data_IF_781114083608
#
_entry.id   IF_781114083608
#
_cell.length_a   1.000
_cell.length_b   1.000
_cell.length_c   1.000
_cell.angle_alpha   90.00
_cell.angle_beta   90.00
_cell.angle_gamma   90.00
#
_symmetry.space_group_name_H-M   'P 1'
#
loop_
_entity.id
_entity.type
_entity.pdbx_description
1 polymer ?
#
# COMPACT_ATOMS: atom_id res chain seq x y z
N UNK A 1 -1.18 8.33 16.19
CA UNK A 1 -0.47 6.80 15.28
C UNK A 1 -1.41 7.12 13.62
N UNK A 2 -0.55 6.22 12.74
CA UNK A 2 -1.04 6.06 11.30
C UNK A 2 -1.97 5.01 11.09
N UNK A 3 -2.66 4.38 10.65
CA UNK A 3 -2.92 3.11 10.62
C UNK A 3 -3.19 2.66 9.58
N UNK A 4 -2.27 1.34 8.85
CA UNK A 4 -2.15 1.36 7.46
C UNK A 4 -2.71 -0.09 7.25
N UNK A 5 -3.02 -0.38 6.10
CA UNK A 5 -3.37 -1.76 5.14
C UNK A 5 -2.48 -1.67 4.20
N UNK A 6 -2.30 -3.16 3.65
CA UNK A 6 -1.53 -3.18 2.57
C UNK A 6 -1.83 -4.02 1.93
N UNK A 7 -2.31 -4.37 0.07
CA UNK A 7 -2.66 -4.98 -0.64
C UNK A 7 -1.42 -5.19 -1.06
N UNK A 8 -1.33 -6.70 -1.71
CA UNK A 8 -0.52 -7.57 -2.38
C UNK A 8 0.70 -7.18 -1.79
N UNK A 9 0.21 -7.81 -0.60
CA UNK A 9 1.88 -7.81 0.40
C UNK A 9 3.11 -8.86 -0.32
N UNK A 10 2.83 -9.96 -0.41
CA UNK A 10 3.71 -10.46 -0.93
C UNK A 10 4.74 -10.57 -2.14
N UNK A 11 4.89 -9.34 -2.74
CA UNK A 11 5.39 -9.19 -3.68
C UNK A 11 7.03 -8.37 -3.01
N UNK A 12 7.95 -8.26 -4.01
CA UNK A 12 9.24 -7.66 -3.84
C UNK A 12 8.91 -6.29 -2.95
N UNK A 13 8.17 -4.99 -3.99
CA UNK A 13 7.72 -3.98 -3.41
C UNK A 13 7.11 -3.83 -2.14
N UNK A 14 6.51 -4.60 -1.85
CA UNK A 14 5.66 -4.45 -0.17
C UNK A 14 6.61 -5.08 0.57
N UNK A 15 7.47 -5.66 0.25
CA UNK A 15 8.67 -6.27 1.22
C UNK A 15 9.43 -5.00 1.36
N UNK A 16 10.07 -4.41 0.94
CA UNK A 16 10.74 -3.47 1.28
C UNK A 16 9.99 -2.27 2.11
N UNK A 17 8.87 -1.98 1.83
CA UNK A 17 7.57 -0.95 2.36
C UNK A 17 7.51 -1.84 3.79
N UNK A 18 7.50 -2.86 3.87
CA UNK A 18 6.98 -3.98 5.10
C UNK A 18 8.40 -3.76 6.31
N UNK A 19 9.50 -3.45 5.62
CA UNK A 19 10.66 -3.30 5.86
C UNK A 19 10.68 -1.72 6.74
N UNK A 20 10.54 -0.67 6.12
CA UNK A 20 10.57 0.63 6.49
C UNK A 20 8.97 0.77 7.38
N UNK A 21 8.13 0.30 7.42
CA UNK A 21 6.72 0.46 8.48
C UNK A 21 7.25 -0.06 9.56
N UNK A 22 7.40 -1.65 9.19
CA UNK A 22 7.59 -2.25 10.64
C UNK A 22 8.45 -1.50 11.89
N UNK A 23 9.25 -0.53 11.38
CA UNK A 23 9.75 -0.03 12.31
C UNK A 23 9.78 1.62 13.05
N UNK A 24 8.29 2.14 11.70
CA UNK A 24 7.92 3.35 11.62
C UNK A 24 7.08 3.72 12.81
N UNK A 25 7.72 4.76 13.88
CA UNK A 25 7.16 4.96 15.34
C UNK A 25 5.66 5.66 15.50
N UNK A 26 5.14 5.80 14.22
CA UNK A 26 4.03 6.81 14.01
C UNK A 26 3.22 5.82 13.10
N UNK A 27 3.62 4.63 12.83
CA UNK A 27 2.68 3.43 11.63
C UNK A 27 2.02 2.36 12.59
N UNK A 28 1.18 2.04 12.35
CA UNK A 28 0.19 0.92 12.91
C UNK A 28 0.28 0.11 12.16
N UNK A 29 0.37 -1.23 11.62
CA UNK A 29 0.09 -1.90 10.31
C UNK A 29 -0.87 -2.64 10.82
N UNK A 30 -2.31 -2.74 9.99
CA UNK A 30 -3.29 -3.17 10.83
C UNK A 30 -3.94 -4.41 10.04
N UNK A 31 -3.15 -4.17 8.93
CA UNK A 31 -3.39 -5.69 7.88
C UNK A 31 -2.30 -6.08 6.73
N UNK A 32 -1.67 -6.96 6.24
CA UNK A 32 -1.65 -6.91 5.16
C UNK A 32 -1.66 -8.05 4.31
N UNK A 33 -2.24 -7.78 3.38
CA UNK A 33 -3.41 -9.10 2.70
C UNK A 33 -2.65 -9.75 1.11
N UNK A 34 -2.84 -11.06 1.32
CA UNK A 34 -2.09 -11.73 0.49
C UNK A 34 -3.07 -12.98 0.10
N UNK A 35 -4.17 -13.02 -1.25
CA UNK A 35 -4.65 -14.67 -0.72
C UNK A 35 -4.02 -15.75 -1.07
N UNK A 36 -3.21 -15.59 -2.15
CA UNK A 36 -2.32 -16.83 -2.17
C UNK A 36 -1.20 -16.96 -0.89
N UNK A 37 -1.06 -16.29 0.13
CA UNK A 37 -0.38 -16.62 1.38
C UNK A 37 -1.16 -16.25 2.71
N UNK A 38 -2.31 -16.16 2.50
CA UNK A 38 -3.58 -16.52 3.55
C UNK A 38 -2.82 -17.46 4.73
N UNK A 39 -2.77 -16.62 6.03
CA UNK A 39 -2.43 -17.58 7.22
C UNK A 39 -0.92 -17.65 7.47
N UNK A 40 -0.20 -17.19 6.63
CA UNK A 40 1.81 -17.40 6.53
C UNK A 40 1.65 -16.14 7.20
N UNK A 41 2.88 -16.19 7.99
CA UNK A 41 3.82 -15.05 8.59
C UNK A 41 4.62 -14.47 7.26
N UNK A 42 4.83 -12.90 7.90
CA UNK A 42 5.36 -11.89 6.61
C UNK A 42 6.22 -12.71 6.48
N UNK A 43 7.28 -13.02 7.46
CA UNK A 43 9.12 -13.66 7.17
C UNK A 43 8.81 -15.35 6.54
N UNK A 44 7.61 -15.57 6.66
CA UNK A 44 7.74 -16.42 5.03
C UNK A 44 8.32 -16.35 4.10
N UNK A 45 7.76 -15.45 3.66
CA UNK A 45 7.77 -14.67 2.30
C UNK A 45 9.26 -13.42 2.12
N UNK A 46 8.83 -12.89 3.39
CA UNK A 46 10.04 -11.73 3.40
C UNK A 46 10.65 -11.94 4.53
N UNK A 47 12.05 -12.74 4.58
CA UNK A 47 13.01 -13.35 4.89
C UNK A 47 13.91 -12.06 6.11
N UNK A 48 13.61 -11.13 5.45
CA UNK A 48 14.13 -10.02 6.59
C UNK A 48 13.37 -9.65 7.44
N UNK A 49 11.99 -10.28 7.92
CA UNK A 49 11.29 -9.65 8.78
C UNK A 49 11.20 -10.74 9.83
N UNK A 50 11.92 -11.65 9.53
CA UNK A 50 11.77 -12.69 10.82
C UNK A 50 12.82 -11.95 11.90
N UNK A 51 11.62 -11.81 13.19
CA UNK A 51 12.23 -11.66 14.41
C UNK A 51 11.88 -10.04 14.26
N UNK A 52 11.26 -9.35 13.45
CA UNK A 52 10.92 -8.10 13.55
C UNK A 52 9.23 -8.00 13.84
N UNK A 53 8.66 -8.66 13.50
CA UNK A 53 7.17 -8.80 13.44
C UNK A 53 6.69 -10.13 13.24
N UNK A 54 5.52 -10.21 14.06
CA UNK A 54 4.37 -12.30 13.91
C UNK A 54 3.11 -11.44 13.34
N UNK A 55 3.08 -10.52 12.27
CA UNK A 55 2.09 -10.41 11.50
C UNK A 55 1.75 -11.14 10.25
N UNK A 56 0.49 -11.80 10.07
CA UNK A 56 0.18 -13.03 9.24
C UNK A 56 -0.45 -12.42 8.08
N UNK A 57 -0.05 -12.73 6.90
CA UNK A 57 -1.27 -12.08 5.34
C UNK A 57 -2.41 -12.90 5.86
N UNK A 58 -3.20 -12.02 5.22
CA UNK A 58 -4.88 -12.53 6.09
C UNK A 58 -5.70 -12.08 3.79
N UNK A 59 -6.46 -12.69 4.08
CA UNK A 59 -7.68 -12.44 2.26
C UNK A 59 -8.51 -11.62 3.28
N UNK A 60 -8.58 -11.04 4.32
CA UNK A 60 -9.77 -10.36 4.91
C UNK A 60 -9.23 -8.96 4.67
N UNK A 61 -10.18 -7.94 4.21
CA UNK A 61 -9.89 -6.61 3.92
C UNK A 61 -10.60 -6.38 4.63
N UNK A 62 -10.23 -5.34 6.36
CA UNK A 62 -10.68 -4.70 7.20
C UNK A 62 -10.57 -3.10 6.95
N UNK A 63 -11.30 -2.04 6.05
CA UNK A 63 -11.02 -0.65 5.53
C UNK A 63 -10.97 -0.27 6.27
N UNK A 64 -12.19 -0.21 7.57
CA UNK A 64 -12.81 0.50 8.54
C UNK A 64 -12.14 0.33 9.87
N UNK A 65 -10.44 -0.40 9.60
CA UNK A 65 -9.76 -0.51 10.88
C UNK A 65 -8.46 0.51 10.45
N UNK A 66 -8.06 1.15 8.63
CA UNK A 66 -7.05 1.76 8.62
C UNK A 66 -7.38 2.80 8.52
N UNK A 67 -6.42 3.73 8.07
CA UNK A 67 -6.19 5.71 7.76
C UNK A 67 -6.07 5.49 6.25
N UNK A 68 -4.82 4.27 6.36
CA UNK A 68 -4.24 4.56 4.69
C UNK A 68 -3.82 3.25 4.21
N UNK A 69 -4.15 3.14 3.16
CA UNK A 69 -4.03 2.20 2.10
C UNK A 69 -2.80 1.68 1.06
N UNK A 70 -1.63 1.27 0.87
CA UNK A 70 -1.05 1.07 0.07
C UNK A 70 -1.30 -0.23 -0.60
N UNK A 71 -1.32 -0.26 -2.31
CA UNK A 71 -1.63 -1.26 -2.93
C UNK A 71 -0.08 -1.14 -3.71
N UNK A 72 0.19 -2.08 -3.63
CA UNK A 72 1.78 -3.04 -3.91
C UNK A 72 1.65 -4.17 -5.05
N UNK A 73 0.18 -3.94 -5.70
CA UNK A 73 0.01 -5.32 -6.79
C UNK A 73 0.80 -4.99 -8.25
N UNK A 74 0.90 -5.69 -9.16
CA UNK A 74 1.12 -5.55 -10.29
C UNK A 74 0.79 -4.26 -10.92
N UNK A 75 1.62 -4.13 -12.20
CA UNK A 75 0.72 -3.33 -13.33
C UNK A 75 -0.78 -3.93 -13.62
N UNK A 76 -1.95 -2.96 -13.56
CA UNK A 76 -2.94 -3.26 -14.20
C UNK A 76 -3.96 -3.87 -12.87
N UNK A 77 -3.34 -4.20 -11.85
CA UNK A 77 -3.92 -4.98 -10.78
C UNK A 77 -4.85 -4.08 -9.85
N UNK A 78 -3.95 -2.95 -9.77
CA UNK A 78 -4.46 -2.37 -8.63
C UNK A 78 -5.80 -1.52 -9.23
N UNK A 79 -5.74 -1.33 -10.37
CA UNK A 79 -7.31 -0.38 -10.98
C UNK A 79 -8.18 -1.91 -11.21
N UNK A 80 -7.79 -2.99 -11.17
CA UNK A 80 -8.95 -4.24 -11.43
C UNK A 80 -9.32 -4.35 -9.58
N UNK A 81 -8.62 -3.87 -8.76
CA UNK A 81 -8.75 -4.13 -7.06
C UNK A 81 -9.95 -2.89 -7.10
N UNK A 82 -9.46 -1.18 -7.43
CA UNK A 82 -10.25 -0.55 -6.81
C UNK A 82 -11.73 -0.27 -7.74
N UNK A 83 -11.84 -1.00 -9.02
CA UNK A 83 -13.13 -1.04 -9.57
C UNK A 83 -14.00 -2.28 -9.21
N UNK A 84 -13.32 -3.01 -8.30
CA UNK A 84 -14.24 -4.65 -7.53
C UNK A 84 -14.13 -4.10 -6.01
N UNK A 85 -13.83 -3.29 -5.66
CA UNK A 85 -14.07 -2.94 -3.65
C UNK A 85 -14.13 -1.63 -3.89
N UNK A 86 -14.97 -1.29 -2.64
CA UNK A 86 -15.54 -0.08 -2.47
C UNK A 86 -14.42 0.06 -0.91
N UNK A 87 -13.79 1.03 -1.50
CA UNK A 87 -12.94 1.97 -0.36
C UNK A 87 -13.66 2.76 0.23
N UNK A 88 -13.22 2.92 1.60
CA UNK A 88 -14.26 4.18 2.17
C UNK A 88 -13.44 5.35 1.71
N UNK A 89 -14.60 6.43 1.68
CA UNK A 89 -13.61 7.93 1.25
C UNK A 89 -12.43 8.31 2.19
N UNK A 90 -12.79 7.79 3.44
CA UNK A 90 -12.03 8.38 4.81
C UNK A 90 -10.45 7.34 4.81
N UNK A 91 -10.14 6.50 3.92
CA UNK A 91 -9.20 5.67 3.54
C UNK A 91 -8.26 6.46 2.63
N UNK A 92 -7.04 6.88 2.67
CA UNK A 92 -6.58 7.49 1.57
C UNK A 92 -5.65 6.50 1.48
N UNK A 93 -5.27 6.27 -0.30
CA UNK A 93 -4.89 5.68 -1.12
C UNK A 93 -3.77 5.75 -1.81
N UNK A 94 -2.40 5.02 -1.75
CA UNK A 94 -1.10 5.22 -2.36
C UNK A 94 -0.87 3.94 -2.90
N UNK A 95 -1.00 4.33 -4.16
CA UNK A 95 -0.89 3.50 -5.72
C UNK A 95 0.51 3.51 -6.24
N UNK A 96 1.43 1.94 -6.09
CA UNK A 96 2.58 1.75 -6.24
C UNK A 96 2.66 1.12 -7.59
N UNK A 97 2.06 1.06 -7.91
CA UNK A 97 1.62 0.47 -9.71
C UNK A 97 1.65 1.87 -10.68
N UNK A 98 1.74 1.54 -12.09
CA UNK A 98 1.85 2.69 -13.18
C UNK A 98 0.02 3.30 -13.44
N UNK A 99 -0.88 2.26 -12.68
CA UNK A 99 -2.56 2.74 -13.22
C UNK A 99 -2.75 3.67 -13.42
N UNK A 100 -2.51 4.59 -12.06
CA UNK A 100 -2.86 5.84 -12.10
C UNK A 100 -2.32 6.93 -11.93
N UNK A 101 -0.91 6.69 -12.75
CA UNK A 101 0.22 7.91 -13.07
C UNK A 101 -0.30 8.81 -13.84
N UNK A 102 -1.07 8.66 -14.90
CA UNK A 102 -1.94 9.55 -15.59
C UNK A 102 -2.80 10.58 -14.85
N UNK A 103 -2.89 10.28 -13.48
CA UNK A 103 -3.70 10.69 -12.67
C UNK A 103 -5.41 10.98 -12.68
N UNK A 104 -5.77 9.96 -13.51
CA UNK A 104 -7.15 9.25 -13.65
C UNK A 104 -8.02 8.98 -12.48
N UNK A 105 -8.81 9.16 -12.35
CA UNK A 105 -9.89 8.71 -11.04
C UNK A 105 -9.35 9.58 -9.80
N UNK A 106 -8.82 10.72 -9.85
CA UNK A 106 -8.62 11.34 -8.98
C UNK A 106 -7.30 11.47 -7.95
N UNK A 107 -6.69 10.52 -8.58
CA UNK A 107 -5.42 10.26 -7.97
C UNK A 107 -3.98 11.81 -8.53
N UNK A 108 -3.42 11.51 -7.68
CA UNK A 108 -2.62 12.82 -7.91
C UNK A 108 -0.83 12.23 -8.13
N UNK A 109 -0.05 12.68 -8.78
CA UNK A 109 1.11 12.44 -9.30
C UNK A 109 2.04 12.13 -7.96
N UNK A 110 2.93 11.42 -6.93
CA UNK A 110 3.38 11.60 -6.45
C UNK A 110 5.04 12.04 -6.42
N UNK A 111 4.80 13.08 -7.64
CA UNK A 111 6.37 13.68 -7.25
C UNK A 111 6.82 15.07 -7.15
N UNK A 112 6.97 15.30 -5.54
CA UNK A 112 7.08 16.49 -5.20
C UNK A 112 7.77 17.76 -5.65
N UNK A 113 8.68 17.65 -6.70
CA UNK A 113 8.98 18.23 -7.52
C UNK A 113 8.25 19.04 -8.28
N UNK A 114 6.93 18.52 -8.44
CA UNK A 114 6.37 18.89 -9.51
C UNK A 114 4.85 19.65 -8.86
N UNK A 115 4.51 18.31 -7.66
CA UNK A 115 3.05 18.72 -7.46
C UNK A 115 3.02 18.71 -5.52
N UNK A 116 3.93 19.16 -5.11
CA UNK A 116 4.34 19.16 -3.95
C UNK A 116 3.21 19.44 -2.75
N UNK A 117 2.27 20.39 -3.09
CA UNK A 117 1.22 21.54 -2.94
C UNK A 117 0.09 20.41 -3.36
N UNK A 118 -0.63 19.76 -4.38
CA UNK A 118 -1.40 18.90 -4.56
C UNK A 118 -0.84 17.30 -3.87
N UNK A 119 -0.49 17.18 -3.45
CA UNK A 119 0.29 15.97 -3.02
C UNK A 119 -0.12 16.03 -1.23
N UNK A 120 0.12 17.27 -0.74
CA UNK A 120 -0.27 17.46 0.81
C UNK A 120 -1.87 17.63 0.77
N UNK A 121 -2.88 17.90 -0.37
CA UNK A 121 -3.90 17.76 -0.22
C UNK A 121 -5.07 16.36 -0.93
N UNK A 122 -3.91 15.11 -1.11
CA UNK A 122 -4.09 14.34 -1.70
C UNK A 122 -4.95 13.30 -1.04
N UNK A 123 -6.37 12.69 -1.66
CA UNK A 123 -6.37 11.43 -0.62
C UNK A 123 -6.21 9.51 -1.46
N UNK A 124 -5.83 10.40 -2.40
CA UNK A 124 -4.89 9.38 -3.68
C UNK A 124 -3.57 9.44 -4.15
N UNK A 125 -2.79 8.68 -4.06
CA UNK A 125 -1.55 9.42 -5.00
C UNK A 125 -1.10 8.11 -5.37
N UNK A 126 -0.43 8.19 -6.62
CA UNK A 126 0.14 7.47 -7.57
C UNK A 126 1.64 7.34 -7.35
N UNK A 127 1.97 6.59 -6.99
CA UNK A 127 3.73 6.87 -6.57
C UNK A 127 4.73 6.63 -7.90
N UNK A 128 5.68 7.75 -7.74
CA UNK A 128 6.39 7.50 -9.31
C UNK A 128 6.99 6.53 -9.61
N UNK A 129 7.25 6.03 -11.05
CA UNK A 129 8.30 5.26 -11.39
C UNK A 129 9.62 4.97 -10.63
N UNK A 130 10.20 3.91 -10.70
CA UNK A 130 11.67 3.93 -9.94
C UNK A 130 12.80 4.80 -11.70
N UNK A 131 12.17 5.09 -12.26
CA UNK A 131 13.26 5.89 -13.62
C UNK A 131 12.63 6.61 -13.72
N UNK A 132 11.33 7.19 -13.45
CA UNK A 132 10.90 8.90 -13.35
C UNK A 132 11.48 9.63 -12.81
N UNK A 133 12.12 9.15 -11.74
CA UNK A 133 12.68 10.49 -10.67
C UNK A 133 14.47 10.12 -10.69
#
# INVERSE_FOLDING_TARGET
MVRVGIIGGAGYTAGELLRILVNHPQVEIKFVNSTSNAGNYLYDVHEGLFGETDIKFTDELPFDSIDAMFICSGHGDSKKFLESHDVPANVKIIDLSQDYRDESNGFVYGLPEVNRERIKKATKLANPGCFAT
#
